data_IF_666728546006
#
_entry.id   IF_666728546006
#
_cell.length_a   1.000
_cell.length_b   1.000
_cell.length_c   1.000
_cell.angle_alpha   90.00
_cell.angle_beta   90.00
_cell.angle_gamma   90.00
#
_symmetry.space_group_name_H-M   'P 1'
#
loop_
_entity.id
_entity.type
_entity.pdbx_description
1 polymer ?
#
# COMPACT_ATOMS: atom_id res chain seq x y z
N UNK A 1 -9.00 1.95 19.94
CA UNK A 1 -7.40 2.28 20.60
C UNK A 1 -6.62 0.74 20.90
N UNK A 2 -5.88 0.45 20.68
CA UNK A 2 -4.85 -1.05 20.36
C UNK A 2 -3.76 -0.04 21.18
N UNK A 3 -3.98 -0.08 22.85
CA UNK A 3 -2.83 -0.12 23.80
C UNK A 3 -1.90 -1.47 24.29
N UNK A 4 -1.17 -1.64 23.75
CA UNK A 4 -0.53 -3.04 23.91
C UNK A 4 0.74 -2.30 24.64
N UNK A 5 1.01 -2.66 25.70
CA UNK A 5 2.59 -2.34 27.40
C UNK A 5 2.77 -3.35 26.95
N UNK A 6 4.13 -4.19 27.03
CA UNK A 6 4.86 -4.90 27.09
C UNK A 6 5.26 -5.07 28.42
N UNK A 7 4.56 -5.34 29.27
CA UNK A 7 5.25 -6.02 30.95
C UNK A 7 5.74 -7.81 30.17
N UNK A 8 5.96 -8.77 31.15
CA UNK A 8 6.03 -9.96 31.48
C UNK A 8 5.16 -10.71 31.38
N UNK A 9 4.11 -9.97 31.33
CA UNK A 9 2.53 -11.03 30.80
C UNK A 9 1.79 -10.63 29.89
N UNK A 10 1.74 -11.30 28.69
CA UNK A 10 1.16 -10.55 27.73
C UNK A 10 -0.56 -10.34 27.44
N UNK A 11 -0.97 -9.79 28.08
CA UNK A 11 -2.33 -9.14 28.30
C UNK A 11 -2.24 -7.85 27.36
N UNK A 12 -2.83 -8.06 26.01
CA UNK A 12 -3.55 -7.28 24.99
C UNK A 12 -5.08 -6.92 25.43
N UNK A 13 -4.91 -5.82 26.00
CA UNK A 13 -6.40 -5.48 25.89
C UNK A 13 -7.25 -4.87 24.57
N UNK A 14 -8.51 -5.09 24.35
CA UNK A 14 -8.83 -4.46 22.42
C UNK A 14 -10.03 -3.88 23.40
N UNK A 15 -9.82 -2.12 23.33
CA UNK A 15 -10.41 -1.36 23.24
C UNK A 15 -11.36 -0.98 22.19
N UNK A 16 -12.49 -1.40 21.90
CA UNK A 16 -13.48 -0.96 20.87
C UNK A 16 -13.88 0.29 20.95
N UNK A 17 -13.92 1.17 19.61
CA UNK A 17 -13.72 2.36 19.60
C UNK A 17 -14.77 3.34 20.04
N UNK A 18 -15.97 2.38 21.03
CA UNK A 18 -17.72 3.18 20.44
C UNK A 18 -17.50 3.98 22.27
N UNK A 19 -16.78 5.72 22.04
CA UNK A 19 -16.92 6.27 22.99
C UNK A 19 -15.88 7.30 23.12
N UNK A 20 -14.67 6.92 22.12
CA UNK A 20 -13.33 8.26 22.21
C UNK A 20 -13.11 8.81 20.84
N UNK A 21 -13.84 9.90 21.06
CA UNK A 21 -12.87 11.15 20.05
C UNK A 21 -12.46 11.78 20.30
N UNK A 22 -11.42 11.59 20.95
CA UNK A 22 -9.72 12.38 20.80
C UNK A 22 -8.58 11.61 20.68
N UNK A 23 -8.71 10.20 20.07
CA UNK A 23 -7.16 9.26 20.26
C UNK A 23 -6.15 9.45 19.11
N UNK A 24 -6.21 9.74 18.16
CA UNK A 24 -5.35 9.64 16.55
C UNK A 24 -5.67 10.95 16.72
N UNK A 25 -4.23 11.67 17.14
CA UNK A 25 -3.34 12.75 16.83
C UNK A 25 -3.68 13.07 15.34
N UNK A 26 -3.83 14.18 15.15
CA UNK A 26 -3.50 14.31 13.56
C UNK A 26 -1.90 14.40 13.33
N UNK A 27 -1.47 14.18 12.21
CA UNK A 27 -0.17 14.07 11.39
C UNK A 27 -0.19 15.60 11.35
N UNK A 28 1.30 15.97 11.29
CA UNK A 28 1.75 17.20 11.19
C UNK A 28 1.86 17.43 9.64
N UNK A 29 1.40 18.43 9.46
CA UNK A 29 1.33 19.11 8.37
C UNK A 29 2.24 18.43 7.07
N UNK A 30 3.88 18.76 7.31
CA UNK A 30 4.91 18.08 6.90
C UNK A 30 5.01 16.97 6.41
N UNK A 31 5.09 16.09 7.50
CA UNK A 31 4.57 14.34 7.41
C UNK A 31 3.35 14.03 6.55
N UNK A 32 2.31 14.83 6.59
CA UNK A 32 0.97 14.11 6.42
C UNK A 32 1.10 14.58 4.51
N UNK A 33 1.82 15.56 4.23
CA UNK A 33 2.08 15.97 2.63
C UNK A 33 3.23 15.05 1.90
N UNK A 34 3.81 14.86 2.81
CA UNK A 34 5.17 13.71 2.42
C UNK A 34 4.00 12.21 2.29
N UNK A 35 3.98 11.78 3.26
CA UNK A 35 3.07 10.34 3.51
C UNK A 35 2.14 9.98 2.97
N UNK A 36 1.18 10.97 2.10
CA UNK A 36 0.16 11.04 1.02
C UNK A 36 0.43 11.38 -0.66
N UNK A 37 1.65 11.79 -0.76
CA UNK A 37 2.50 12.34 -2.05
C UNK A 37 1.60 11.18 -2.82
N UNK A 38 0.94 11.90 -3.75
CA UNK A 38 0.98 10.46 -5.23
C UNK A 38 2.18 10.75 -5.80
N UNK A 39 2.97 9.69 -5.62
CA UNK A 39 4.24 9.20 -6.57
C UNK A 39 3.04 8.89 -7.97
N UNK A 40 3.39 9.95 -8.96
CA UNK A 40 3.24 9.83 -10.45
C UNK A 40 5.19 9.78 -10.07
N UNK A 41 5.36 9.01 -11.63
CA UNK A 41 6.76 8.27 -12.25
C UNK A 41 7.53 9.13 -12.08
N UNK A 42 8.46 9.05 -11.28
CA UNK A 42 9.73 9.38 -10.87
C UNK A 42 10.63 8.71 -11.06
N UNK A 43 10.93 7.59 -12.26
CA UNK A 43 12.24 6.88 -12.22
C UNK A 43 13.00 7.27 -13.39
N UNK A 44 13.65 8.73 -13.62
CA UNK A 44 14.48 8.94 -14.10
C UNK A 44 15.68 9.59 -13.68
N UNK A 45 15.65 9.55 -12.53
CA UNK A 45 16.57 10.05 -11.77
C UNK A 45 17.48 9.75 -10.52
N UNK A 46 17.10 8.67 -9.70
CA UNK A 46 18.15 8.13 -8.72
C UNK A 46 18.80 6.85 -9.15
N UNK A 47 20.09 7.14 -8.99
CA UNK A 47 20.98 5.83 -9.60
C UNK A 47 21.30 5.01 -8.35
N UNK A 48 20.34 4.71 -7.64
CA UNK A 48 20.20 3.73 -6.40
C UNK A 48 19.98 1.90 -7.14
N UNK A 49 20.49 1.07 -6.07
CA UNK A 49 20.18 -0.45 -6.47
C UNK A 49 18.54 -0.18 -6.55
N UNK A 50 17.98 0.14 -6.13
CA UNK A 50 16.44 -0.54 -5.59
C UNK A 50 16.11 0.27 -7.20
N UNK A 51 16.44 1.59 -7.80
CA UNK A 51 15.82 1.52 -9.33
C UNK A 51 15.93 0.98 -10.26
N UNK A 52 17.21 -0.28 -10.18
CA UNK A 52 16.96 -1.48 -10.49
C UNK A 52 16.29 -2.62 -10.44
N UNK A 53 15.86 -2.49 -9.27
CA UNK A 53 14.94 -3.74 -9.29
C UNK A 53 13.62 -2.85 -9.32
N UNK A 54 13.24 -1.86 -9.40
CA UNK A 54 12.03 -1.37 -9.51
C UNK A 54 11.61 -0.84 -11.14
N UNK A 55 12.83 -1.09 -11.77
CA UNK A 55 13.03 -0.97 -13.46
C UNK A 55 12.55 -2.52 -13.80
N UNK A 56 12.61 -3.53 -12.90
CA UNK A 56 12.48 -4.75 -13.09
C UNK A 56 10.67 -5.07 -12.29
N UNK A 57 10.22 -4.23 -11.77
CA UNK A 57 8.79 -3.81 -11.38
C UNK A 57 7.96 -2.74 -11.72
N UNK A 58 8.92 -2.24 -13.47
CA UNK A 58 8.15 -1.19 -14.34
C UNK A 58 7.13 -2.11 -15.25
N UNK A 59 7.24 -3.71 -14.96
CA UNK A 59 6.37 -4.27 -16.18
C UNK A 59 4.79 -4.99 -15.93
N UNK A 60 4.70 -3.70 -15.42
CA UNK A 60 3.01 -3.75 -15.36
C UNK A 60 2.44 -3.45 -16.96
N UNK A 61 2.34 -4.42 -17.80
CA UNK A 61 1.77 -4.07 -19.39
C UNK A 61 0.19 -4.34 -18.91
N UNK A 62 -0.65 -3.10 -19.01
CA UNK A 62 -1.76 -2.91 -19.35
C UNK A 62 -2.56 -2.81 -20.88
N UNK A 63 -3.06 -3.53 -21.16
CA UNK A 63 -3.85 -3.30 -22.40
C UNK A 63 -5.68 -3.54 -22.37
N UNK A 64 -6.20 -2.72 -23.46
CA UNK A 64 -7.29 -2.92 -23.14
C UNK A 64 -7.96 -3.77 -24.97
N UNK A 65 -8.98 -4.78 -24.99
CA UNK A 65 -9.54 -5.00 -26.57
C UNK A 65 -10.88 -4.82 -26.29
N UNK A 66 -11.74 -4.22 -27.08
CA UNK A 66 -12.69 -3.82 -27.55
C UNK A 66 -13.49 -5.28 -28.71
N UNK A 67 -12.54 -5.90 -29.01
CA UNK A 67 -12.87 -6.91 -30.23
C UNK A 67 -13.41 -8.06 -29.75
N UNK A 68 -13.02 -8.99 -28.30
CA UNK A 68 -13.17 -10.03 -28.14
C UNK A 68 -15.46 -10.33 -27.21
N UNK A 69 -15.40 -8.69 -26.90
CA UNK A 69 -16.79 -9.06 -26.37
C UNK A 69 -17.66 -7.83 -27.34
N UNK A 70 -19.03 -8.30 -27.93
CA UNK A 70 -20.11 -6.84 -27.78
C UNK A 70 -20.20 -5.97 -26.51
N UNK A 71 -20.21 -6.42 -25.71
CA UNK A 71 -21.01 -5.70 -24.70
C UNK A 71 -19.64 -5.35 -23.66
N UNK A 72 -18.25 -5.65 -23.32
CA UNK A 72 -17.50 -5.72 -22.36
C UNK A 72 -15.92 -5.02 -23.21
N UNK A 73 -15.32 -4.04 -22.18
CA UNK A 73 -13.45 -4.04 -23.07
C UNK A 73 -13.19 -5.09 -21.76
N UNK A 74 -12.23 -5.58 -22.96
CA UNK A 74 -11.28 -6.74 -22.05
C UNK A 74 -10.07 -5.90 -21.03
N UNK A 75 -9.95 -6.29 -20.12
CA UNK A 75 -8.51 -5.35 -19.67
C UNK A 75 -7.74 -6.57 -19.42
N UNK A 76 -6.72 -6.57 -20.29
CA UNK A 76 -5.45 -7.62 -19.42
C UNK A 76 -4.17 -7.14 -19.09
N UNK A 77 -3.71 -7.50 -18.19
CA UNK A 77 -2.53 -7.33 -17.17
C UNK A 77 -1.74 -8.06 -17.13
N UNK A 78 -0.22 -7.92 -17.30
CA UNK A 78 0.65 -8.75 -16.66
C UNK A 78 1.50 -8.20 -16.09
N UNK A 79 1.83 -8.71 -14.70
CA UNK A 79 2.67 -7.84 -13.90
C UNK A 79 3.14 -8.97 -12.99
N UNK A 80 4.25 -8.71 -12.02
CA UNK A 80 4.76 -9.29 -11.20
C UNK A 80 3.94 -9.41 -10.08
N UNK A 81 3.95 -11.34 -9.56
CA UNK A 81 3.19 -11.50 -8.44
C UNK A 81 3.45 -10.77 -6.86
N UNK A 82 2.28 -10.42 -6.86
CA UNK A 82 2.83 -9.29 -5.33
C UNK A 82 1.91 -9.82 -4.88
N UNK A 83 1.49 -10.11 -2.89
CA UNK A 83 0.67 -10.19 -2.21
C UNK A 83 -0.11 -9.14 -2.34
N UNK A 84 -1.43 -9.26 -2.15
CA UNK A 84 -2.51 -8.52 -2.18
C UNK A 84 -3.26 -7.83 -3.71
N UNK A 85 -2.04 -8.08 -4.49
CA UNK A 85 -2.31 -8.29 -6.09
C UNK A 85 -4.12 -7.86 -6.70
N UNK A 86 -4.70 -8.91 -6.46
CA UNK A 86 -5.96 -8.58 -6.94
C UNK A 86 -6.61 -7.31 -6.05
N UNK A 87 -6.46 -7.33 -4.56
CA UNK A 87 -7.18 -6.37 -4.18
C UNK A 87 -6.81 -4.63 -4.45
N UNK A 88 -5.91 -4.72 -4.62
CA UNK A 88 -5.14 -3.52 -5.06
C UNK A 88 -5.87 -3.16 -6.40
N UNK A 89 -5.92 -4.15 -7.27
CA UNK A 89 -6.69 -4.62 -9.05
C UNK A 89 -8.42 -3.68 -8.54
N UNK A 90 -8.83 -4.75 -8.30
CA UNK A 90 -10.31 -4.39 -7.83
C UNK A 90 -10.52 -3.32 -7.10
N UNK A 91 -10.03 -2.59 -5.82
CA UNK A 91 -10.06 -1.18 -5.59
C UNK A 91 -9.79 0.04 -6.47
N UNK A 92 -9.06 -0.48 -7.08
CA UNK A 92 -8.54 0.59 -8.15
C UNK A 92 -10.03 0.59 -9.22
N UNK A 93 -10.09 -0.30 -9.62
CA UNK A 93 -11.05 -0.31 -10.57
C UNK A 93 -12.59 0.18 -10.05
N UNK A 94 -13.00 -0.42 -8.53
CA UNK A 94 -13.81 0.36 -8.12
C UNK A 94 -13.66 2.09 -7.96
N UNK A 95 -12.97 2.22 -7.48
CA UNK A 95 -12.34 3.66 -7.15
C UNK A 95 -12.52 4.38 -8.40
N UNK A 96 -12.30 4.24 -9.91
CA UNK A 96 -12.63 4.70 -11.18
C UNK A 96 -13.80 4.20 -11.63
N UNK A 97 -14.75 4.07 -10.73
CA UNK A 97 -16.19 3.92 -11.43
C UNK A 97 -16.42 2.67 -12.31
N UNK A 98 -15.40 1.92 -12.52
CA UNK A 98 -14.84 0.65 -13.33
C UNK A 98 -15.95 -0.37 -13.05
N UNK A 99 -16.84 -0.93 -13.17
CA UNK A 99 -17.34 -2.43 -13.22
C UNK A 99 -16.43 -4.03 -13.73
N UNK A 100 -16.11 -4.59 -12.60
CA UNK A 100 -16.11 -5.89 -13.66
C UNK A 100 -17.03 -6.79 -13.65
N UNK A 101 -17.47 -7.42 -14.74
CA UNK A 101 -18.37 -8.11 -14.59
C UNK A 101 -17.74 -9.93 -14.73
N UNK A 102 -16.43 -10.18 -15.50
CA UNK A 102 -16.03 -11.31 -15.39
C UNK A 102 -14.26 -10.95 -15.09
N UNK A 103 -13.56 -12.05 -14.44
CA UNK A 103 -12.16 -11.66 -14.08
C UNK A 103 -11.48 -13.47 -14.17
N UNK A 104 -10.82 -13.59 -14.70
CA UNK A 104 -9.58 -14.71 -14.91
C UNK A 104 -8.09 -14.30 -14.58
N UNK A 105 -7.70 -15.12 -13.44
CA UNK A 105 -6.42 -15.00 -12.77
C UNK A 105 -5.85 -16.14 -12.85
N UNK A 106 -4.49 -16.14 -13.55
CA UNK A 106 -3.18 -16.90 -13.69
C UNK A 106 -2.24 -16.79 -13.17
N UNK A 107 -1.25 -17.74 -13.01
CA UNK A 107 0.27 -17.00 -12.53
C UNK A 107 1.35 -18.21 -12.96
N UNK A 108 1.93 -17.66 -13.46
CA UNK A 108 3.27 -18.25 -14.17
C UNK A 108 3.79 -19.07 -13.08
N UNK A 109 4.85 -19.97 -13.45
CA UNK A 109 6.03 -20.32 -12.52
C UNK A 109 7.32 -19.58 -12.40
N UNK A 110 6.92 -18.62 -12.89
CA UNK A 110 8.13 -17.24 -13.07
C UNK A 110 8.00 -16.18 -12.18
N UNK A 111 6.98 -15.71 -11.29
CA UNK A 111 6.65 -15.21 -10.24
C UNK A 111 6.00 -13.74 -11.18
N UNK A 112 5.22 -14.25 -12.53
CA UNK A 112 4.06 -12.94 -12.75
C UNK A 112 3.01 -13.56 -13.02
N UNK A 113 1.95 -12.48 -13.04
CA UNK A 113 0.64 -12.88 -12.71
C UNK A 113 -0.09 -12.09 -14.13
N UNK A 114 -0.75 -12.87 -14.76
CA UNK A 114 -1.87 -12.29 -15.51
C UNK A 114 -2.78 -12.22 -15.36
N UNK A 115 -3.67 -11.34 -16.03
CA UNK A 115 -4.92 -11.26 -15.24
C UNK A 115 -6.15 -10.60 -16.33
N UNK A 116 -7.03 -11.07 -16.37
CA UNK A 116 -8.04 -10.91 -17.87
C UNK A 116 -9.22 -10.59 -16.83
N UNK A 117 -9.47 -8.86 -17.31
CA UNK A 117 -10.93 -8.59 -16.74
C UNK A 117 -11.94 -7.95 -17.52
N UNK A 118 -13.16 -8.48 -18.09
CA UNK A 118 -14.50 -8.25 -18.43
C UNK A 118 -14.88 -6.95 -17.57
N UNK A 119 -14.59 -5.57 -18.27
CA UNK A 119 -14.97 -4.67 -17.51
C UNK A 119 -16.09 -3.71 -18.31
N UNK A 120 -16.84 -3.00 -17.54
CA UNK A 120 -17.71 -1.57 -18.14
C UNK A 120 -17.45 -0.86 -17.20
N UNK A 121 -17.82 0.82 -17.90
CA UNK A 121 -17.99 1.96 -17.25
C UNK A 121 -19.62 1.91 -16.10
N UNK A 122 -19.49 3.06 -15.37
CA UNK A 122 -20.57 2.85 -14.78
C UNK A 122 -21.81 2.97 -15.41
N UNK A 123 -22.29 3.80 -16.72
CA UNK A 123 -23.12 4.14 -17.59
C UNK A 123 -23.27 2.56 -18.43
N UNK A 124 -22.74 1.39 -18.34
CA UNK A 124 -22.89 0.09 -18.53
C UNK A 124 -22.17 0.08 -19.73
N UNK A 125 -21.67 0.99 -20.45
CA UNK A 125 -20.79 0.94 -21.46
C UNK A 125 -18.97 0.46 -21.37
N UNK A 126 -18.75 0.10 -22.88
CA UNK A 126 -17.20 -0.50 -23.05
C UNK A 126 -16.50 0.94 -23.09
N UNK A 127 -14.93 0.97 -22.22
CA UNK A 127 -14.00 1.78 -22.33
C UNK A 127 -13.48 1.76 -23.76
N UNK A 128 -14.16 2.52 -24.24
CA UNK A 128 -13.59 3.05 -25.75
C UNK A 128 -12.58 4.10 -25.79
N UNK A 129 -12.79 5.06 -25.21
CA UNK A 129 -12.17 6.19 -25.15
C UNK A 129 -10.87 6.28 -24.65
N UNK A 130 -9.85 7.10 -25.78
CA UNK A 130 -8.25 6.65 -25.33
C UNK A 130 -7.59 7.06 -24.02
N UNK A 131 -8.17 8.64 -24.13
CA UNK A 131 -8.39 9.03 -23.07
C UNK A 131 -8.88 8.58 -21.57
N UNK A 132 -9.69 7.51 -21.69
CA UNK A 132 -10.07 6.89 -20.28
C UNK A 132 -9.36 5.78 -20.12
N UNK A 133 -8.93 5.08 -21.18
CA UNK A 133 -7.90 4.22 -20.99
C UNK A 133 -6.47 4.55 -20.49
N UNK A 134 -6.12 5.57 -21.38
CA UNK A 134 -4.40 6.12 -20.47
C UNK A 134 -4.99 6.18 -19.21
N UNK A 135 -5.97 7.51 -18.56
CA UNK A 135 -6.31 7.64 -17.12
C UNK A 135 -6.10 6.08 -16.04
N UNK A 136 -6.97 5.28 -16.61
CA UNK A 136 -7.22 4.01 -16.29
C UNK A 136 -5.88 3.33 -15.83
N UNK A 137 -4.68 3.25 -16.98
CA UNK A 137 -3.91 2.38 -16.58
C UNK A 137 -2.80 3.61 -16.05
N UNK A 138 -2.64 4.87 -16.26
CA UNK A 138 -1.69 5.02 -15.57
C UNK A 138 -2.06 5.11 -13.44
N UNK A 139 -3.26 4.90 -13.63
CA UNK A 139 -3.65 4.93 -12.37
C UNK A 139 -3.20 3.54 -11.60
N UNK A 140 -3.94 2.67 -12.30
CA UNK A 140 -3.56 1.32 -11.99
C UNK A 140 -1.83 1.07 -11.91
N UNK A 141 -1.34 1.55 -12.87
CA UNK A 141 -0.20 0.96 -12.93
C UNK A 141 0.36 1.77 -11.16
N UNK A 142 0.34 3.13 -10.85
CA UNK A 142 0.76 3.86 -9.96
C UNK A 142 -0.30 2.76 -8.41
N UNK A 143 -0.92 2.51 -8.54
CA UNK A 143 -1.57 1.58 -7.80
C UNK A 143 -1.20 0.57 -7.21
N UNK A 144 -0.95 -0.38 -8.22
CA UNK A 144 -0.43 -1.66 -8.29
C UNK A 144 1.51 -1.77 -7.85
N UNK A 145 2.11 -0.55 -8.40
CA UNK A 145 3.33 -0.24 -8.06
C UNK A 145 3.44 -0.03 -6.77
N UNK A 146 3.13 0.92 -5.81
CA UNK A 146 3.11 1.61 -4.74
C UNK A 146 1.27 1.77 -4.26
N UNK A 147 0.96 0.57 -3.39
CA UNK A 147 -0.12 0.14 -3.07
C UNK A 147 -0.08 0.81 -1.79
N UNK A 148 0.78 0.73 -0.96
CA UNK A 148 1.16 1.43 0.23
C UNK A 148 2.37 2.48 0.63
N UNK A 149 2.02 3.28 1.52
CA UNK A 149 3.11 4.42 2.20
C UNK A 149 3.55 3.77 2.92
N UNK A 150 5.16 3.92 3.18
CA UNK A 150 5.86 3.57 4.07
C UNK A 150 7.05 4.38 4.84
N UNK A 151 7.01 4.77 6.52
CA UNK A 151 7.82 6.12 6.21
C UNK A 151 8.48 5.91 7.12
N UNK A 152 9.71 6.43 7.99
CA UNK A 152 9.82 6.75 9.65
C UNK A 152 9.95 8.32 9.70
N UNK A 153 9.44 8.60 10.68
CA UNK A 153 9.40 9.89 11.30
C UNK A 153 9.98 9.80 12.43
N UNK A 154 10.34 11.04 12.97
CA UNK A 154 10.61 11.35 14.20
C UNK A 154 9.49 12.18 14.76
N UNK A 155 9.18 11.67 16.27
CA UNK A 155 7.93 12.71 17.19
C UNK A 155 8.49 12.67 18.87
N UNK A 156 9.58 14.21 18.36
CA UNK A 156 10.33 14.63 19.07
C UNK A 156 11.40 13.71 19.48
N UNK A 157 11.50 13.24 20.36
CA UNK A 157 12.58 12.06 20.81
C UNK A 157 12.71 10.69 19.99
N UNK A 158 11.24 10.07 20.07
CA UNK A 158 11.04 9.09 19.81
C UNK A 158 10.97 9.21 18.16
N UNK A 159 10.69 7.35 18.15
CA UNK A 159 10.99 7.20 16.39
C UNK A 159 9.60 6.88 16.38
N UNK A 160 8.80 6.79 14.91
CA UNK A 160 7.58 6.34 14.16
C UNK A 160 7.90 5.98 13.38
N UNK A 161 7.01 4.27 12.83
CA UNK A 161 7.52 3.43 11.73
C UNK A 161 5.65 4.28 11.33
N UNK A 162 5.35 5.27 10.03
CA UNK A 162 3.80 5.18 9.47
C UNK A 162 4.07 4.37 8.50
N UNK A 163 2.67 3.29 8.44
CA UNK A 163 2.19 2.57 6.99
C UNK A 163 1.11 3.25 6.42
N UNK A 164 0.78 3.45 5.35
CA UNK A 164 -0.42 4.61 4.93
C UNK A 164 -0.98 3.57 4.28
N UNK A 165 -2.24 2.97 3.72
CA UNK A 165 -3.49 2.53 3.04
C UNK A 165 -4.45 3.53 2.59
N UNK A 166 -4.54 3.19 1.13
CA UNK A 166 -5.49 3.96 0.81
C UNK A 166 -6.67 3.16 1.26
N UNK A 167 -7.72 3.58 1.77
CA UNK A 167 -9.01 3.32 2.16
C UNK A 167 -10.45 3.13 0.97
N UNK A 168 -10.64 1.73 0.61
CA UNK A 168 -11.96 1.76 -0.25
C UNK A 168 -13.01 2.83 0.41
N UNK A 169 -13.91 3.31 -1.21
CA UNK A 169 -15.26 3.93 -1.04
C UNK A 169 -15.99 3.10 0.87
N UNK A 170 -16.02 1.59 0.50
CA UNK A 170 -16.89 1.49 1.50
C UNK A 170 -16.03 1.03 2.98
N UNK A 171 -15.18 1.77 3.04
CA UNK A 171 -14.29 2.35 4.52
C UNK A 171 -13.76 0.84 4.78
N UNK A 172 -13.27 -0.21 3.86
CA UNK A 172 -12.20 -1.35 4.48
C UNK A 172 -10.61 -0.89 3.69
N UNK A 173 -9.34 -1.55 4.64
CA UNK A 173 -8.46 -1.32 4.26
C UNK A 173 -8.12 -2.47 3.72
N UNK A 174 -6.40 -2.54 3.56
CA UNK A 174 -5.96 -3.22 2.97
C UNK A 174 -5.52 -4.59 3.86
N UNK A 175 -6.00 -5.75 3.21
CA UNK A 175 -6.49 -6.74 4.52
C UNK A 175 -4.49 -6.80 4.96
N UNK A 176 -4.37 -7.40 6.32
CA UNK A 176 -2.80 -7.88 7.40
C UNK A 176 -1.89 -6.62 7.15
N UNK A 177 -2.27 -5.59 6.67
CA UNK A 177 -1.05 -4.89 6.79
C UNK A 177 -1.00 -4.29 8.49
N UNK A 178 -1.75 -4.36 9.35
CA UNK A 178 -0.99 -4.55 10.62
C UNK A 178 0.03 -5.26 10.86
N UNK A 179 -0.53 -6.89 10.53
CA UNK A 179 0.42 -8.52 10.78
C UNK A 179 1.59 -8.22 10.25
N UNK A 180 1.75 -7.76 8.48
CA UNK A 180 2.85 -7.75 8.13
C UNK A 180 3.82 -6.88 8.25
N UNK A 181 3.51 -5.59 8.73
CA UNK A 181 4.31 -4.47 9.79
C UNK A 181 5.14 -4.95 10.98
N UNK A 182 3.97 -5.69 11.74
CA UNK A 182 4.43 -6.06 13.00
C UNK A 182 5.35 -7.30 12.77
N UNK A 183 5.23 -8.44 11.74
CA UNK A 183 6.30 -9.19 11.35
C UNK A 183 7.48 -8.79 10.98
N UNK A 184 7.66 -7.77 10.16
CA UNK A 184 8.94 -7.00 9.85
C UNK A 184 9.63 -6.48 10.58
N UNK A 185 9.07 -5.98 11.45
CA UNK A 185 9.93 -5.30 12.76
C UNK A 185 10.08 -6.40 13.45
N UNK A 186 9.44 -6.96 13.94
CA UNK A 186 10.19 -8.77 14.72
C UNK A 186 10.96 -9.49 13.97
N UNK A 187 11.25 -9.43 12.55
CA UNK A 187 12.42 -9.97 11.96
C UNK A 187 13.30 -9.35 12.09
N UNK A 188 13.35 -8.28 12.11
CA UNK A 188 13.89 -6.98 12.49
C UNK A 188 15.20 -7.04 13.84
N UNK A 189 14.81 -7.58 14.73
CA UNK A 189 14.31 -7.71 16.05
C UNK A 189 14.16 -6.14 16.67
N UNK A 190 13.11 -4.98 16.29
CA UNK A 190 12.83 -4.32 16.88
C UNK A 190 11.81 -4.74 17.29
N UNK A 191 11.35 -3.73 18.53
CA UNK A 191 10.88 -3.92 19.48
C UNK A 191 9.59 -2.47 19.41
N UNK A 192 8.27 -2.64 19.78
CA UNK A 192 6.99 -1.76 19.12
C UNK A 192 6.68 -1.68 20.54
N UNK A 193 7.00 0.06 20.91
CA UNK A 193 6.52 0.06 22.03
C UNK A 193 4.69 0.32 22.39
N UNK A 194 4.40 0.65 21.27
CA UNK A 194 3.06 0.80 20.86
C UNK A 194 2.32 1.15 19.37
N UNK A 195 1.10 0.85 19.52
CA UNK A 195 0.86 0.57 17.59
C UNK A 195 -0.99 1.69 17.24
N UNK A 196 -0.94 2.38 16.92
CA UNK A 196 -2.18 2.81 16.43
C UNK A 196 -2.23 2.81 15.13
N UNK A 197 -3.71 3.11 15.09
CA UNK A 197 -4.87 2.73 13.53
C UNK A 197 -5.54 3.85 13.97
N UNK A 198 -5.44 4.61 12.62
CA UNK A 198 -6.31 5.73 12.59
C UNK A 198 -6.95 6.12 11.20
N UNK A 199 -8.04 6.68 11.04
CA UNK A 199 -8.33 7.32 9.72
C UNK A 199 -8.27 8.68 9.29
N UNK A 200 -7.52 8.83 8.19
CA UNK A 200 -7.00 10.45 7.75
C UNK A 200 -7.78 10.71 6.64
N UNK A 201 -8.45 11.82 6.42
CA UNK A 201 -8.26 12.14 5.07
C UNK A 201 -7.87 13.30 4.11
N UNK A 202 -7.20 12.88 2.95
CA UNK A 202 -6.05 13.50 2.45
C UNK A 202 -5.65 13.57 1.00
N UNK A 203 -5.95 14.15 0.02
CA UNK A 203 -5.83 14.16 -1.36
C UNK A 203 -6.89 13.56 -1.93
N UNK A 204 -8.19 13.70 -1.23
CA UNK A 204 -9.39 13.54 -2.32
C UNK A 204 -9.52 11.81 -1.68
N UNK A 205 -8.84 11.53 -0.65
CA UNK A 205 -8.69 10.19 -0.29
C UNK A 205 -9.28 9.70 0.60
N UNK A 206 -9.51 8.85 1.49
CA UNK A 206 -9.42 8.16 3.34
C UNK A 206 -8.23 7.44 2.83
N UNK A 207 -7.26 7.42 4.04
CA UNK A 207 -6.08 6.62 4.36
C UNK A 207 -6.41 5.79 5.62
N UNK A 208 -5.99 4.65 6.36
CA UNK A 208 -5.72 4.06 6.97
C UNK A 208 -4.33 4.03 7.35
N UNK A 209 -3.83 4.56 8.37
CA UNK A 209 -2.51 5.48 8.53
C UNK A 209 -2.55 4.19 10.09
N UNK A 210 -1.16 3.63 10.40
CA UNK A 210 -0.74 2.40 11.25
C UNK A 210 0.42 3.39 11.39
N UNK A 211 0.61 3.24 12.72
CA UNK A 211 1.73 4.89 13.26
C UNK A 211 2.59 3.10 14.55
N UNK A 212 3.51 2.94 14.33
CA UNK A 212 4.01 2.20 15.49
C UNK A 212 5.25 2.73 16.16
N UNK A 213 5.51 3.14 17.34
CA UNK A 213 6.35 3.60 18.09
C UNK A 213 7.29 2.41 18.55
N UNK A 214 8.65 2.97 17.69
CA UNK A 214 9.93 1.84 17.59
C UNK A 214 10.80 2.23 18.90
N UNK A 215 11.26 1.40 20.07
CA UNK A 215 12.20 0.99 20.67
C UNK A 215 13.84 1.39 19.72
N UNK A 216 14.18 2.79 20.21
CA UNK A 216 15.57 2.87 19.16
C UNK A 216 16.94 2.36 20.48
N UNK A 217 17.02 1.26 19.86
CA UNK A 217 17.77 0.56 20.61
C UNK A 217 19.22 0.74 20.42
N UNK A 218 20.61 0.72 20.78
CA UNK A 218 21.82 0.99 20.88
C UNK A 218 22.88 -0.04 19.73
N UNK A 219 22.14 -1.42 19.78
CA UNK A 219 22.58 -2.05 18.57
C UNK A 219 21.65 -1.95 17.33
N UNK A 220 20.61 -1.40 17.01
CA UNK A 220 19.70 -1.05 15.91
C UNK A 220 19.55 0.53 16.17
N UNK A 221 20.31 1.46 15.91
CA UNK A 221 19.56 2.94 16.54
C UNK A 221 19.16 3.74 14.82
N UNK A 222 18.19 3.87 15.12
CA UNK A 222 17.20 4.89 14.24
C UNK A 222 16.86 6.28 14.08
N UNK A 223 16.99 7.20 15.25
CA UNK A 223 17.29 8.56 15.67
C UNK A 223 18.19 8.87 14.69
N UNK A 224 19.44 8.54 14.72
CA UNK A 224 21.09 9.18 14.20
C UNK A 224 21.28 8.37 12.65
N UNK A 225 20.54 7.46 12.54
CA UNK A 225 20.89 6.19 11.11
C UNK A 225 20.17 6.15 9.45
N UNK A 226 20.80 6.98 8.85
CA UNK A 226 19.49 6.92 7.43
C UNK A 226 19.86 5.48 7.08
N UNK A 227 20.92 4.75 6.77
CA UNK A 227 21.01 3.18 6.60
C UNK A 227 19.85 2.57 6.69
N UNK A 228 19.88 2.27 8.49
CA UNK A 228 19.42 1.46 9.39
C UNK A 228 17.24 1.95 9.02
N UNK A 229 17.31 3.39 9.53
CA UNK A 229 15.63 3.85 8.73
C UNK A 229 15.43 3.06 7.29
N UNK A 230 16.33 3.27 6.02
CA UNK A 230 16.02 2.45 4.95
C UNK A 230 16.03 1.23 4.86
N UNK A 231 16.76 0.74 5.57
CA UNK A 231 16.44 -1.14 6.07
C UNK A 231 15.10 -1.47 6.65
N UNK A 232 14.80 -0.59 7.61
CA UNK A 232 13.22 -1.28 8.27
C UNK A 232 12.49 -0.77 7.03
N UNK A 233 12.32 0.34 6.08
CA UNK A 233 11.33 1.01 4.59
C UNK A 233 11.43 -0.02 4.72
N UNK A 234 12.51 -0.67 3.64
CA UNK A 234 12.23 -1.47 2.66
C UNK A 234 11.98 -2.77 3.29
N UNK A 235 12.22 -3.56 4.15
CA UNK A 235 12.10 -4.79 4.97
C UNK A 235 10.52 -4.86 5.12
N UNK A 236 9.49 -3.52 5.54
CA UNK A 236 9.03 -3.70 5.62
C UNK A 236 7.63 -3.43 4.35
N UNK A 237 8.35 -2.50 3.36
CA UNK A 237 7.57 -2.82 1.80
C UNK A 237 7.59 -4.00 1.31
N UNK A 238 8.70 -4.82 1.39
CA UNK A 238 8.89 -5.73 1.40
C UNK A 238 7.79 -7.11 1.89
N UNK A 239 8.13 -7.31 3.36
CA UNK A 239 6.87 -7.49 3.87
C UNK A 239 5.62 -7.95 3.16
N UNK A 240 5.09 -6.58 3.65
CA UNK A 240 3.49 -6.09 3.30
C UNK A 240 3.33 -6.19 1.77
N UNK A 241 4.16 -6.34 0.82
CA UNK A 241 4.08 -6.69 -0.71
C UNK A 241 4.58 -8.38 -1.06
N UNK A 242 5.06 -9.10 -0.06
CA UNK A 242 5.10 -10.37 0.02
C UNK A 242 6.62 -10.43 -1.18
N UNK A 243 7.42 -9.56 -1.05
CA UNK A 243 8.39 -9.46 -2.60
C UNK A 243 9.49 -10.30 -0.91
N UNK A 244 9.79 -11.68 -0.96
CA UNK A 244 11.16 -12.43 -0.64
C UNK A 244 11.95 -12.49 -1.72
N UNK A 245 13.15 -11.94 -1.76
CA UNK A 245 14.26 -12.66 -2.08
C UNK A 245 15.15 -13.44 -0.95
#
# INVERSE_FOLDING_TARGET
MLIATLGPSLTCEILSAEGFQQGFSSLPPTISEELFRLELDECESSSGPLCAEMKKVQKATINFDNTLSPAHTLLQILCVDQKGLLYDMLRTLKDCNIKVTYGRFWSDKKGFREVDLFIKQADGKKVIDPEKQDALRSRMRSEMLHPLRVMIVNRGPDTELLVANPVELAGKGRPRVFYDATLALKALGICIFSAEIGRQAASERQWEVYRFLLDDSKEFPLSNSLTNRNRVVDRVRKTLMGCYN
#
